data_IF_971829227090
#
_entry.id   IF_971829227090
#
_cell.length_a   1.000
_cell.length_b   1.000
_cell.length_c   1.000
_cell.angle_alpha   90.00
_cell.angle_beta   90.00
_cell.angle_gamma   90.00
#
_symmetry.space_group_name_H-M   'P 1'
#
loop_
_entity.id
_entity.type
_entity.pdbx_description
1 polymer ?
#
# COMPACT_ATOMS: atom_id res chain seq x y z
N UNK A 1 -28.56 -1.82 5.01
CA UNK A 1 -27.89 -3.31 5.02
C UNK A 1 -26.78 -2.71 6.00
N UNK A 2 -26.47 -3.71 7.00
CA UNK A 2 -25.50 -3.76 7.74
C UNK A 2 -24.72 -4.53 7.12
N UNK A 3 -23.05 -4.17 7.44
CA UNK A 3 -22.13 -5.10 7.01
C UNK A 3 -21.67 -6.51 7.49
N UNK A 4 -22.49 -6.72 8.45
CA UNK A 4 -22.62 -7.98 9.00
C UNK A 4 -23.68 -8.69 8.83
N UNK A 5 -24.99 -7.78 7.61
CA UNK A 5 -25.83 -8.60 7.17
C UNK A 5 -25.02 -9.78 6.38
N UNK A 6 -24.21 -9.35 5.51
CA UNK A 6 -23.44 -9.72 4.34
C UNK A 6 -22.28 -10.67 4.96
N UNK A 7 -21.51 -10.52 5.60
CA UNK A 7 -19.76 -11.02 6.12
C UNK A 7 -20.59 -11.69 7.58
N UNK A 8 -20.05 -12.96 7.60
CA UNK A 8 -20.46 -13.91 8.16
C UNK A 8 -19.09 -13.48 9.57
N UNK A 9 -19.63 -13.84 10.84
CA UNK A 9 -19.32 -12.91 12.23
C UNK A 9 -17.37 -13.47 12.12
N UNK A 10 -17.38 -15.05 11.93
CA UNK A 10 -16.31 -15.26 12.18
C UNK A 10 -15.09 -15.32 10.74
N UNK A 11 -15.98 -14.26 9.89
CA UNK A 11 -15.10 -14.14 8.48
C UNK A 11 -13.41 -13.98 8.78
N UNK A 12 -13.19 -12.88 9.52
CA UNK A 12 -11.98 -12.62 10.01
C UNK A 12 -10.83 -13.34 10.88
N UNK A 13 -11.70 -14.74 11.41
CA UNK A 13 -10.97 -15.47 12.59
C UNK A 13 -9.43 -16.24 11.86
N UNK A 14 -9.62 -16.25 10.59
CA UNK A 14 -8.55 -16.64 9.68
C UNK A 14 -7.11 -16.24 9.51
N UNK A 15 -7.55 -14.48 10.22
CA UNK A 15 -6.17 -13.91 9.71
C UNK A 15 -5.82 -13.77 10.98
N UNK A 16 -6.44 -14.06 12.16
CA UNK A 16 -5.99 -13.74 13.47
C UNK A 16 -5.79 -15.11 14.07
N UNK A 17 -5.64 -16.28 13.77
CA UNK A 17 -5.70 -17.27 14.46
C UNK A 17 -4.12 -17.71 14.67
N UNK A 18 -3.75 -18.67 15.04
CA UNK A 18 -2.44 -19.09 15.34
C UNK A 18 -1.55 -19.92 13.83
N UNK A 19 -2.51 -20.04 13.11
CA UNK A 19 -2.38 -20.60 11.62
C UNK A 19 -2.58 -19.63 10.79
N UNK A 20 -2.68 -17.94 11.19
CA UNK A 20 -2.69 -17.13 10.00
C UNK A 20 -1.92 -16.87 8.65
N UNK A 21 -0.49 -17.19 8.85
CA UNK A 21 0.44 -17.53 8.04
C UNK A 21 -0.23 -18.38 7.05
N UNK A 22 -0.38 -19.79 7.36
CA UNK A 22 -0.78 -20.90 6.41
C UNK A 22 -2.19 -20.34 5.81
N UNK A 23 -3.05 -19.71 6.60
CA UNK A 23 -4.24 -19.80 5.93
C UNK A 23 -4.25 -18.24 4.92
N UNK A 24 -3.29 -17.51 4.79
CA UNK A 24 -3.07 -16.28 4.04
C UNK A 24 -2.58 -16.80 2.81
N UNK A 25 -1.71 -17.62 2.93
CA UNK A 25 -1.17 -18.51 1.77
C UNK A 25 -1.73 -19.05 1.14
N UNK A 26 -3.03 -20.06 1.42
CA UNK A 26 -4.32 -20.65 0.97
C UNK A 26 -4.86 -19.90 0.10
N UNK A 27 -5.69 -18.53 0.89
CA UNK A 27 -6.12 -17.57 0.35
C UNK A 27 -5.43 -16.85 -0.96
N UNK A 28 -4.26 -16.96 -0.53
CA UNK A 28 -3.53 -16.01 -2.48
C UNK A 28 -3.37 -17.03 -3.70
N UNK A 29 -3.03 -18.79 -3.11
CA UNK A 29 -3.13 -19.79 -3.73
C UNK A 29 -4.44 -19.48 -4.46
N UNK A 30 -5.73 -19.38 -3.27
CA UNK A 30 -6.98 -19.54 -4.09
C UNK A 30 -7.31 -18.15 -5.18
N UNK A 31 -7.28 -17.01 -4.83
CA UNK A 31 -6.60 -15.62 -5.79
C UNK A 31 -6.06 -15.95 -6.77
N UNK A 32 -5.45 -17.00 -6.49
CA UNK A 32 -3.95 -17.25 -7.82
C UNK A 32 -4.76 -17.68 -8.77
N UNK A 33 -5.68 -19.19 -8.46
CA UNK A 33 -6.42 -19.62 -9.58
C UNK A 33 -7.54 -19.31 -9.73
N UNK A 34 -8.07 -18.42 -8.58
CA UNK A 34 -9.99 -17.17 -9.58
C UNK A 34 -9.17 -16.58 -10.41
N UNK A 35 -8.07 -15.95 -10.69
CA UNK A 35 -7.67 -15.19 -11.92
C UNK A 35 -7.91 -15.50 -13.28
N UNK A 36 -7.38 -17.22 -12.98
CA UNK A 36 -7.28 -17.96 -14.45
C UNK A 36 -8.42 -18.88 -14.64
N UNK A 37 -9.05 -19.24 -13.60
CA UNK A 37 -9.90 -20.40 -13.64
C UNK A 37 -11.43 -20.14 -13.25
N UNK A 38 -12.17 -20.11 -13.66
CA UNK A 38 -14.15 -20.48 -13.48
C UNK A 38 -14.35 -21.21 -12.64
N UNK A 39 -14.29 -22.14 -12.81
CA UNK A 39 -14.32 -23.35 -12.05
C UNK A 39 -13.51 -23.96 -11.49
N UNK A 40 -12.56 -23.69 -10.08
CA UNK A 40 -11.94 -24.22 -9.41
C UNK A 40 -11.83 -25.62 -8.74
N UNK A 41 -11.18 -26.66 -9.04
CA UNK A 41 -11.58 -28.48 -8.65
C UNK A 41 -11.28 -28.12 -7.39
N UNK A 42 -11.69 -28.61 -6.32
CA UNK A 42 -11.70 -29.12 -5.01
C UNK A 42 -9.92 -29.98 -5.01
N UNK A 43 -10.04 -31.15 -6.01
CA UNK A 43 -8.72 -31.53 -5.84
C UNK A 43 -7.13 -30.99 -6.42
N UNK A 44 -8.01 -29.88 -7.66
CA UNK A 44 -6.61 -28.90 -7.86
C UNK A 44 -5.74 -28.06 -7.05
N UNK A 45 -6.96 -27.95 -6.02
CA UNK A 45 -6.76 -26.55 -5.09
C UNK A 45 -6.22 -27.60 -3.93
N UNK A 46 -6.64 -29.02 -3.35
CA UNK A 46 -6.29 -29.39 -2.34
C UNK A 46 -4.33 -30.29 -2.95
N UNK A 47 -4.54 -30.13 -4.26
CA UNK A 47 -2.65 -30.75 -4.37
C UNK A 47 -1.82 -29.81 -4.76
N UNK A 48 -2.01 -28.87 -5.09
CA UNK A 48 -1.66 -27.21 -4.87
C UNK A 48 -1.41 -26.80 -3.46
N UNK A 49 -2.20 -26.52 -2.83
CA UNK A 49 -2.29 -26.40 -1.29
C UNK A 49 -0.97 -27.08 -0.69
N UNK A 50 -1.06 -28.30 -0.96
CA UNK A 50 -0.25 -29.31 -0.55
C UNK A 50 1.08 -29.23 -0.48
N UNK A 51 1.36 -28.89 -1.85
CA UNK A 51 3.13 -28.62 -2.46
C UNK A 51 3.44 -27.21 -1.32
N UNK A 52 3.03 -26.25 -1.08
CA UNK A 52 3.04 -24.89 -0.96
C UNK A 52 2.96 -25.27 0.91
N UNK A 53 2.75 -26.29 1.34
CA UNK A 53 2.73 -25.95 3.11
C UNK A 53 2.96 -27.52 3.48
N UNK A 54 3.74 -28.20 2.70
CA UNK A 54 4.49 -29.34 2.97
C UNK A 54 5.43 -29.49 3.93
N UNK A 55 6.05 -28.23 4.18
CA UNK A 55 7.29 -27.38 5.39
C UNK A 55 6.71 -26.74 6.36
N UNK A 56 5.46 -26.46 6.50
CA UNK A 56 4.74 -25.89 7.24
C UNK A 56 3.97 -26.16 8.49
N UNK A 57 4.82 -25.92 9.69
CA UNK A 57 4.12 -26.44 10.73
C UNK A 57 2.55 -25.94 10.81
N UNK A 58 1.58 -26.65 11.01
CA UNK A 58 -0.01 -26.50 11.48
C UNK A 58 -0.22 -26.94 12.98
N UNK A 59 -0.74 -26.01 13.36
CA UNK A 59 -1.54 -26.24 15.05
C UNK A 59 -2.97 -26.48 14.45
N UNK A 60 -3.19 -27.95 15.33
CA UNK A 60 -4.64 -28.20 15.37
C UNK A 60 -5.50 -26.87 16.49
N UNK A 61 -6.80 -26.73 15.66
CA UNK A 61 -7.49 -25.72 16.43
C UNK A 61 -8.47 -26.76 17.22
N UNK A 62 -9.05 -26.18 18.34
CA UNK A 62 -10.09 -26.56 19.08
C UNK A 62 -11.06 -27.52 18.39
N UNK A 63 -11.98 -27.08 17.57
CA UNK A 63 -12.74 -27.51 16.32
C UNK A 63 -12.24 -28.72 15.81
N UNK A 64 -11.09 -29.35 15.78
CA UNK A 64 -10.75 -30.36 15.15
C UNK A 64 -10.55 -31.48 15.64
N UNK A 65 -11.54 -32.40 15.04
CA UNK A 65 -12.02 -33.96 15.02
C UNK A 65 -10.59 -34.69 14.43
N UNK A 66 -9.21 -34.49 14.31
CA UNK A 66 -7.98 -34.81 14.08
C UNK A 66 -6.93 -34.98 15.05
N UNK A 67 -6.75 -36.19 15.49
CA UNK A 67 -5.07 -35.96 16.35
C UNK A 67 -3.76 -36.14 15.44
N UNK A 68 -3.15 -35.45 16.06
CA UNK A 68 -1.32 -34.44 15.82
C UNK A 68 -0.90 -36.19 14.88
N UNK A 69 -0.74 -37.23 15.44
CA UNK A 69 -0.60 -38.46 15.05
C UNK A 69 -1.39 -38.77 13.69
N UNK A 70 -1.97 -38.68 12.77
CA UNK A 70 -2.62 -38.75 12.01
C UNK A 70 -2.42 -37.44 10.98
N UNK A 71 -1.77 -36.29 11.22
CA UNK A 71 -1.80 -35.08 10.39
C UNK A 71 -0.66 -35.17 9.37
N UNK A 72 -0.86 -36.04 7.98
CA UNK A 72 -0.70 -35.80 6.76
C UNK A 72 -0.92 -34.32 6.03
N UNK A 73 -0.02 -34.36 5.07
CA UNK A 73 -0.15 -32.76 3.84
C UNK A 73 -1.66 -32.75 3.46
N UNK A 74 -2.22 -33.95 3.21
CA UNK A 74 -3.62 -34.08 2.65
C UNK A 74 -4.49 -33.63 3.86
N UNK A 75 -4.25 -34.11 5.17
CA UNK A 75 -5.41 -33.91 5.61
C UNK A 75 -5.56 -32.59 6.52
N UNK A 76 -4.31 -31.55 6.19
CA UNK A 76 -3.68 -30.08 6.54
C UNK A 76 -4.59 -29.69 5.74
N UNK A 77 -4.48 -30.08 4.49
CA UNK A 77 -5.13 -29.04 3.71
C UNK A 77 -6.39 -29.11 3.74
N UNK A 78 -6.94 -30.56 3.80
CA UNK A 78 -8.88 -30.65 3.75
C UNK A 78 -8.64 -29.78 5.23
N UNK A 79 -8.36 -29.94 6.17
CA UNK A 79 -8.49 -29.15 7.28
C UNK A 79 -8.41 -27.37 7.30
N UNK A 80 -8.00 -27.11 6.51
CA UNK A 80 -7.53 -25.54 5.76
C UNK A 80 -8.68 -25.31 4.61
N UNK A 81 -9.10 -25.84 4.39
CA UNK A 81 -9.94 -26.16 3.30
C UNK A 81 -11.93 -25.98 4.18
N UNK A 82 -11.65 -26.71 4.95
CA UNK A 82 -12.74 -27.16 5.43
C UNK A 82 -12.78 -25.87 6.70
N UNK A 83 -11.81 -25.17 7.00
CA UNK A 83 -11.71 -23.73 7.87
C UNK A 83 -12.34 -22.45 6.83
N UNK A 84 -11.80 -22.34 5.66
CA UNK A 84 -12.11 -21.57 4.92
C UNK A 84 -13.71 -21.93 4.41
N UNK A 85 -14.35 -22.74 4.54
CA UNK A 85 -15.95 -22.98 4.44
C UNK A 85 -16.54 -22.79 5.34
N UNK A 86 -16.09 -22.87 6.71
CA UNK A 86 -17.00 -23.02 7.77
C UNK A 86 -16.61 -21.54 7.97
N UNK A 87 -15.77 -20.71 8.12
CA UNK A 87 -15.75 -19.13 8.34
C UNK A 87 -16.22 -18.31 6.90
N UNK A 88 -16.66 -18.86 6.15
CA UNK A 88 -17.71 -18.31 5.02
C UNK A 88 -16.84 -17.60 3.77
N UNK A 89 -15.41 -18.10 3.54
CA UNK A 89 -14.39 -17.48 2.61
C UNK A 89 -14.59 -18.22 1.13
N UNK A 90 -15.35 -19.68 1.09
CA UNK A 90 -15.77 -19.91 0.29
C UNK A 90 -16.65 -21.18 0.12
N UNK A 91 -17.72 -21.36 -0.70
CA UNK A 91 -18.74 -22.53 -1.17
C UNK A 91 -18.14 -23.42 -1.64
N UNK A 92 -18.87 -24.83 -1.02
CA UNK A 92 -18.94 -26.33 -2.02
C UNK A 92 -19.46 -26.73 -2.52
N UNK A 93 -19.65 -26.99 -3.71
CA UNK A 93 -20.56 -27.28 -5.12
C UNK A 93 -20.22 -27.90 -5.93
N UNK A 94 -21.12 -28.82 -6.29
CA UNK A 94 -21.17 -29.42 -7.89
C UNK A 94 -21.06 -28.92 -8.70
N UNK A 95 -20.28 -28.77 -9.79
CA UNK A 95 -20.59 -28.29 -11.51
C UNK A 95 -21.38 -28.61 -11.46
N UNK A 96 -22.37 -28.02 -12.26
CA UNK A 96 -23.86 -28.57 -12.67
C UNK A 96 -23.83 -29.76 -13.52
N UNK A 97 -24.87 -30.59 -13.29
CA UNK A 97 -24.70 -32.00 -13.54
C UNK A 97 -23.52 -33.12 -14.00
N UNK A 98 -22.75 -32.98 -13.19
CA UNK A 98 -21.41 -33.72 -13.09
C UNK A 98 -21.30 -33.76 -11.43
N UNK A 99 -20.31 -34.85 -11.27
CA UNK A 99 -20.15 -35.13 -9.77
C UNK A 99 -18.73 -34.57 -9.26
N UNK A 100 -17.88 -33.35 -10.05
CA UNK A 100 -17.00 -32.57 -9.55
C UNK A 100 -17.29 -31.65 -8.63
N UNK A 101 -16.60 -31.55 -7.85
CA UNK A 101 -16.25 -30.70 -6.50
C UNK A 101 -15.66 -29.34 -7.26
N UNK A 102 -16.32 -28.64 -6.96
CA UNK A 102 -15.74 -26.45 -7.57
C UNK A 102 -15.55 -26.06 -5.92
N UNK A 103 -14.98 -25.06 -6.02
CA UNK A 103 -15.31 -24.29 -4.83
C UNK A 103 -15.00 -22.75 -5.27
N UNK A 104 -15.85 -22.30 -4.83
CA UNK A 104 -16.71 -21.16 -5.46
C UNK A 104 -16.19 -19.80 -3.96
N UNK A 105 -15.18 -19.20 -4.16
CA UNK A 105 -15.31 -17.89 -3.30
C UNK A 105 -16.77 -16.89 -3.55
N UNK A 106 -17.05 -16.45 -2.22
CA UNK A 106 -18.14 -15.66 -2.32
C UNK A 106 -17.48 -14.07 -2.49
N UNK A 107 -18.38 -13.07 -3.01
CA UNK A 107 -18.18 -12.19 -3.29
C UNK A 107 -17.26 -11.29 -2.67
N UNK A 108 -17.74 -10.95 -1.26
CA UNK A 108 -17.16 -10.47 -0.73
C UNK A 108 -15.84 -11.12 -0.28
N UNK A 109 -15.59 -12.47 -0.44
CA UNK A 109 -14.01 -12.98 0.30
C UNK A 109 -13.52 -12.90 -1.53
N UNK A 110 -13.62 -13.09 -2.37
CA UNK A 110 -12.87 -11.90 -3.63
C UNK A 110 -12.17 -10.97 -3.62
N UNK A 111 -13.43 -10.07 -2.97
CA UNK A 111 -12.94 -8.44 -2.94
C UNK A 111 -11.89 -7.96 -1.61
N UNK A 112 -11.92 -9.34 -0.85
CA UNK A 112 -10.90 -9.19 0.61
C UNK A 112 -9.63 -10.05 0.26
N UNK A 113 -9.45 -10.76 -0.78
CA UNK A 113 -8.45 -11.88 -1.22
C UNK A 113 -7.75 -10.58 -2.31
N UNK A 114 -8.28 -10.05 -2.93
CA UNK A 114 -7.63 -8.95 -3.73
C UNK A 114 -6.95 -7.91 -2.92
N UNK A 115 -8.10 -7.43 -2.09
CA UNK A 115 -6.97 -6.28 -1.40
C UNK A 115 -5.56 -7.24 -0.48
N UNK A 116 -6.12 -8.13 0.05
CA UNK A 116 -4.50 -8.93 0.65
C UNK A 116 -3.53 -9.33 -0.18
N UNK A 117 -4.20 -9.73 -1.17
CA UNK A 117 -3.05 -9.58 -2.29
C UNK A 117 -2.24 -8.28 -2.40
N UNK A 118 -3.00 -7.12 -3.23
CA UNK A 118 -2.46 -6.16 -3.39
C UNK A 118 -1.72 -5.05 -1.86
N UNK A 119 -1.99 -5.87 -1.12
CA UNK A 119 -1.18 -5.31 0.37
C UNK A 119 0.02 -6.17 0.28
N UNK A 120 0.22 -7.21 -0.47
CA UNK A 120 1.33 -8.52 -0.09
C UNK A 120 2.05 -7.80 -1.56
N UNK A 121 1.77 -7.25 -2.43
CA UNK A 121 2.25 -7.31 -4.05
C UNK A 121 2.66 -6.06 -3.79
N UNK A 122 3.83 -5.70 -3.97
CA UNK A 122 4.57 -4.02 -3.87
C UNK A 122 4.81 -3.35 -5.37
N UNK A 123 3.56 -3.73 -6.32
CA UNK A 123 3.60 -3.65 -8.11
C UNK A 123 3.02 -1.94 -7.42
N UNK A 124 4.47 -1.19 -7.79
CA UNK A 124 3.99 0.21 -8.11
C UNK A 124 3.27 0.58 -9.25
N UNK A 125 2.19 1.58 -8.92
CA UNK A 125 1.03 1.52 -9.40
C UNK A 125 2.00 3.07 -11.05
N UNK A 126 1.14 2.69 -11.89
CA UNK A 126 1.08 3.29 -13.35
C UNK A 126 0.73 4.72 -13.21
N UNK A 127 0.85 5.44 -12.47
CA UNK A 127 0.03 6.96 -12.10
C UNK A 127 0.24 7.85 -13.40
N UNK A 128 1.58 7.68 -14.20
CA UNK A 128 1.52 8.31 -15.70
C UNK A 128 0.62 7.54 -16.80
N UNK A 129 0.02 6.09 -16.92
CA UNK A 129 -1.21 5.96 -17.74
C UNK A 129 -2.31 7.12 -17.34
N UNK A 130 -2.50 7.15 -16.56
CA UNK A 130 -3.94 8.03 -15.93
C UNK A 130 -4.18 9.30 -16.35
N UNK A 131 -2.39 10.10 -16.61
CA UNK A 131 -3.10 11.05 -17.19
C UNK A 131 -3.40 11.18 -18.30
N UNK A 132 -2.26 10.30 -19.14
CA UNK A 132 -1.75 9.86 -20.13
C UNK A 132 -3.60 9.61 -21.18
N UNK A 133 -4.13 8.70 -20.48
CA UNK A 133 -5.45 8.29 -20.05
C UNK A 133 -6.61 8.91 -20.45
N UNK A 134 -6.44 10.08 -19.72
CA UNK A 134 -7.09 10.94 -18.96
C UNK A 134 -7.22 12.45 -20.54
N UNK A 135 -6.47 12.56 -20.79
CA UNK A 135 -5.60 13.25 -21.92
C UNK A 135 -6.59 12.56 -23.76
N UNK A 136 -5.87 11.07 -23.92
CA UNK A 136 -6.19 10.28 -24.57
C UNK A 136 -7.54 10.25 -25.07
N UNK A 137 -8.45 9.60 -24.12
CA UNK A 137 -9.88 9.54 -23.73
C UNK A 137 -10.66 10.86 -24.25
N UNK A 138 -10.84 11.85 -23.53
CA UNK A 138 -10.89 13.41 -23.81
C UNK A 138 -11.08 13.74 -25.50
N UNK A 139 -9.26 13.67 -25.61
CA UNK A 139 -9.20 14.21 -27.28
C UNK A 139 -9.51 13.42 -28.16
N UNK A 140 -10.27 11.63 -27.64
CA UNK A 140 -10.67 10.81 -29.18
C UNK A 140 -11.67 11.45 -28.88
N UNK A 141 -13.12 11.36 -27.83
CA UNK A 141 -14.28 11.93 -28.21
C UNK A 141 -14.54 13.09 -28.68
N UNK A 142 -13.50 14.43 -28.75
CA UNK A 142 -13.21 15.26 -28.91
C UNK A 142 -13.27 15.59 -30.63
N UNK A 143 -12.63 15.01 -31.18
CA UNK A 143 -12.02 14.69 -32.41
C UNK A 143 -12.79 13.63 -33.49
N UNK A 144 -13.43 12.60 -32.74
CA UNK A 144 -13.63 11.28 -33.85
C UNK A 144 -15.04 10.88 -33.06
N UNK A 145 -15.48 11.21 -31.86
CA UNK A 145 -16.62 10.08 -31.47
C UNK A 145 -17.39 11.01 -30.50
N UNK A 146 -17.72 12.23 -30.95
CA UNK A 146 -18.32 13.10 -29.78
C UNK A 146 -19.30 12.89 -28.92
N UNK A 147 -20.49 11.44 -29.73
CA UNK A 147 -21.09 10.68 -28.86
C UNK A 147 -20.98 9.99 -27.70
N UNK A 148 -19.48 9.68 -27.53
CA UNK A 148 -18.80 9.18 -26.38
C UNK A 148 -18.31 10.11 -25.39
N UNK A 149 -18.16 11.84 -25.60
CA UNK A 149 -18.06 12.55 -24.44
C UNK A 149 -18.45 12.36 -23.39
N UNK A 150 -19.51 11.77 -22.83
CA UNK A 150 -19.96 11.59 -21.82
C UNK A 150 -19.39 10.66 -20.97
N UNK A 151 -19.04 9.11 -21.56
CA UNK A 151 -18.12 8.11 -21.00
C UNK A 151 -16.62 8.52 -20.65
N UNK A 152 -16.48 9.69 -21.70
CA UNK A 152 -15.16 10.03 -21.59
C UNK A 152 -14.88 10.86 -20.30
N UNK A 153 -15.61 11.62 -20.19
CA UNK A 153 -15.33 12.64 -18.53
C UNK A 153 -15.70 11.58 -17.41
N UNK A 154 -16.42 10.73 -17.60
CA UNK A 154 -16.65 9.52 -16.21
C UNK A 154 -15.29 9.20 -16.21
N UNK A 155 -14.74 8.69 -17.43
CA UNK A 155 -13.49 8.21 -17.14
C UNK A 155 -12.15 9.11 -16.73
N UNK A 156 -12.58 10.37 -17.27
CA UNK A 156 -11.28 11.35 -16.75
C UNK A 156 -11.87 11.88 -15.10
N UNK A 157 -12.87 11.76 -14.55
CA UNK A 157 -12.95 11.81 -13.02
C UNK A 157 -12.12 10.54 -12.36
N UNK A 158 -12.70 9.64 -13.09
CA UNK A 158 -12.45 8.10 -12.42
C UNK A 158 -10.65 8.13 -12.27
N UNK A 159 -9.85 8.56 -13.39
CA UNK A 159 -8.17 8.46 -13.15
C UNK A 159 -8.07 9.54 -12.74
N UNK A 160 -8.67 10.82 -12.35
CA UNK A 160 -8.35 11.96 -11.87
C UNK A 160 -8.26 11.82 -10.54
N UNK A 161 -9.43 10.78 -9.71
CA UNK A 161 -9.50 10.51 -8.30
C UNK A 161 -8.62 9.16 -7.70
N UNK A 162 -8.61 8.67 -9.13
CA UNK A 162 -7.32 7.36 -8.48
C UNK A 162 -6.00 8.37 -8.44
N UNK A 163 -5.31 9.35 -9.58
CA UNK A 163 -4.41 10.03 -9.70
C UNK A 163 -4.18 10.57 -8.32
N UNK A 164 -5.19 11.22 -7.44
CA UNK A 164 -5.53 11.68 -6.42
C UNK A 164 -4.82 11.15 -5.24
N UNK A 165 -5.35 9.96 -5.24
CA UNK A 165 -5.03 8.92 -4.50
C UNK A 165 -4.05 8.24 -4.45
N UNK A 166 -3.26 8.29 -5.58
CA UNK A 166 -1.66 7.86 -5.43
C UNK A 166 -0.80 8.53 -5.17
N UNK A 167 -0.94 10.08 -5.47
CA UNK A 167 -0.34 10.98 -4.93
C UNK A 167 -0.37 11.22 -3.54
N UNK A 168 -1.62 10.84 -2.54
CA UNK A 168 -1.63 11.13 -1.24
C UNK A 168 -1.15 9.95 -0.59
N UNK A 169 -1.67 9.14 -1.30
CA UNK A 169 -0.56 7.87 -1.04
C UNK A 169 0.86 8.11 -0.83
N UNK A 170 2.12 8.42 -1.74
CA UNK A 170 2.89 8.53 -1.65
C UNK A 170 3.44 9.71 -1.00
N UNK A 171 2.64 10.74 -0.60
CA UNK A 171 3.09 11.70 0.37
C UNK A 171 2.77 10.97 2.10
N UNK A 172 1.78 10.16 2.28
CA UNK A 172 1.83 10.09 3.34
C UNK A 172 2.94 8.73 3.74
N UNK A 173 3.06 8.21 2.40
CA UNK A 173 4.19 6.85 2.27
C UNK A 173 5.58 7.52 2.80
N UNK A 174 5.94 8.96 2.32
CA UNK A 174 7.21 9.52 3.01
C UNK A 174 6.95 9.88 4.24
N UNK A 175 5.79 10.32 4.87
CA UNK A 175 6.03 11.05 5.95
C UNK A 175 6.01 9.58 6.69
N UNK A 176 5.65 8.38 6.85
CA UNK A 176 5.58 7.28 7.86
C UNK A 176 7.25 7.00 7.32
N UNK A 177 8.06 6.82 6.31
CA UNK A 177 9.51 6.67 6.37
C UNK A 177 10.27 7.52 7.42
N UNK A 178 9.93 8.86 7.33
CA UNK A 178 10.43 10.61 8.10
C UNK A 178 10.42 9.96 9.32
N UNK A 179 8.97 9.27 9.92
CA UNK A 179 8.64 9.27 11.38
C UNK A 179 9.44 7.91 12.06
N UNK A 180 9.65 6.65 11.20
CA UNK A 180 10.39 5.55 11.00
C UNK A 180 11.93 5.79 10.93
N UNK A 181 12.57 7.01 10.68
CA UNK A 181 14.10 7.50 10.99
C UNK A 181 14.53 7.67 11.93
N UNK A 182 13.17 8.41 12.52
CA UNK A 182 13.44 9.32 13.85
C UNK A 182 13.85 8.75 14.93
N UNK A 183 12.53 7.25 15.14
CA UNK A 183 12.84 6.06 15.79
C UNK A 183 13.76 5.03 15.79
N UNK A 184 14.37 4.89 15.01
CA UNK A 184 15.47 4.14 14.76
C UNK A 184 16.74 4.02 15.33
N UNK A 185 17.55 3.43 16.03
CA UNK A 185 18.92 4.15 16.42
C UNK A 185 20.36 3.09 15.91
N UNK A 186 19.51 2.43 15.16
CA UNK A 186 20.80 0.83 14.29
C UNK A 186 21.17 1.40 12.76
N UNK A 187 22.35 1.85 12.59
CA UNK A 187 22.54 1.83 11.59
C UNK A 187 22.29 1.09 10.14
N UNK A 188 22.69 -0.05 10.48
CA UNK A 188 22.17 -1.22 9.34
C UNK A 188 20.59 -1.14 9.13
N UNK A 189 19.83 -0.85 9.85
CA UNK A 189 18.59 -0.69 9.85
C UNK A 189 18.40 0.42 9.05
N UNK A 190 18.73 1.47 9.35
CA UNK A 190 18.83 3.07 8.54
C UNK A 190 19.25 2.72 7.19
N UNK A 191 20.44 2.25 6.94
CA UNK A 191 21.06 1.41 5.77
C UNK A 191 20.50 1.27 4.78
N UNK A 192 19.71 -0.04 5.75
CA UNK A 192 18.26 -0.88 4.50
C UNK A 192 17.02 0.09 4.46
N UNK A 193 16.93 0.58 5.33
CA UNK A 193 15.68 1.70 4.67
C UNK A 193 15.91 2.58 3.76
N UNK A 194 16.87 3.12 3.98
CA UNK A 194 17.72 4.31 3.15
C UNK A 194 17.61 3.84 1.54
N UNK A 195 18.59 2.74 1.60
CA UNK A 195 18.78 2.48 0.02
C UNK A 195 18.46 1.08 -0.42
N UNK A 196 17.50 0.19 0.62
CA UNK A 196 16.95 -0.61 -0.24
C UNK A 196 15.15 -0.15 -0.31
N UNK A 197 14.30 -0.57 1.07
CA UNK A 197 12.90 0.30 1.32
C UNK A 197 12.47 1.29 0.10
N UNK A 198 13.08 2.69 0.67
CA UNK A 198 13.15 3.77 0.39
C UNK A 198 13.36 4.10 -1.40
N UNK A 199 14.78 3.74 -1.62
CA UNK A 199 15.12 3.81 -2.84
C UNK A 199 13.81 2.88 -3.90
N UNK A 200 13.55 1.61 -3.08
CA UNK A 200 12.61 1.28 -4.21
C UNK A 200 11.13 1.98 -4.72
N UNK A 201 11.03 2.50 -3.58
CA UNK A 201 9.64 3.23 -3.37
C UNK A 201 9.77 4.71 -4.40
N UNK A 202 11.17 5.61 -4.05
CA UNK A 202 11.68 6.27 -4.39
C UNK A 202 11.55 6.49 -6.06
N UNK A 203 12.24 5.16 -6.77
CA UNK A 203 12.45 4.93 -8.11
C UNK A 203 11.54 4.68 -9.20
N UNK A 204 10.09 4.42 -8.21
CA UNK A 204 9.08 3.82 -9.27
C UNK A 204 7.68 4.64 -8.74
N UNK A 205 7.81 5.76 -7.81
CA UNK A 205 7.02 6.53 -7.93
C UNK A 205 7.28 7.83 -7.64
N UNK A 206 8.36 8.34 -7.19
CA UNK A 206 8.77 9.71 -7.09
C UNK A 206 9.67 10.22 -8.13
N UNK A 207 10.43 9.35 -8.58
CA UNK A 207 11.25 9.66 -9.86
C UNK A 207 10.35 9.67 -11.08
N UNK A 208 9.49 8.89 -11.50
CA UNK A 208 9.04 9.29 -12.82
C UNK A 208 7.82 10.43 -12.49
N UNK A 209 7.59 10.95 -11.28
CA UNK A 209 6.70 11.91 -11.10
C UNK A 209 7.62 12.85 -11.31
N UNK A 210 8.77 13.32 -11.14
CA UNK A 210 10.09 14.14 -11.55
C UNK A 210 10.50 14.08 -12.94
N UNK A 211 10.53 12.82 -13.23
CA UNK A 211 11.45 12.58 -15.18
C UNK A 211 10.04 12.82 -16.54
N UNK A 212 8.66 12.43 -15.70
CA UNK A 212 7.96 12.19 -16.88
C UNK A 212 6.83 13.00 -16.82
N UNK A 213 7.08 13.98 -17.92
CA UNK A 213 6.03 15.53 -17.97
C UNK A 213 4.84 14.97 -18.34
N UNK A 214 4.09 14.13 -17.98
CA UNK A 214 2.89 13.84 -18.34
C UNK A 214 1.83 15.03 -17.99
N UNK A 215 2.24 15.34 -16.37
CA UNK A 215 1.59 16.12 -15.69
C UNK A 215 1.51 17.38 -16.56
N UNK A 216 2.77 17.88 -16.44
CA UNK A 216 3.00 19.16 -17.03
C UNK A 216 2.49 19.37 -18.80
N UNK A 217 2.61 18.32 -19.67
CA UNK A 217 2.12 18.27 -20.86
C UNK A 217 1.03 18.03 -20.73
N UNK A 218 0.43 17.77 -20.34
CA UNK A 218 -1.31 17.37 -20.48
C UNK A 218 -2.08 17.61 -19.81
N UNK A 219 -1.96 18.90 -18.95
CA UNK A 219 -2.49 19.36 -17.57
C UNK A 219 -3.57 20.72 -18.97
N UNK A 220 -2.61 21.80 -19.73
CA UNK A 220 -3.10 22.21 -19.98
C UNK A 220 -4.64 22.23 -21.11
N UNK A 221 -3.60 20.90 -21.89
CA UNK A 221 -4.96 20.66 -23.20
C UNK A 221 -6.25 19.52 -22.45
N UNK A 222 -6.00 19.09 -20.83
CA UNK A 222 -7.23 18.39 -20.89
C UNK A 222 -8.01 19.48 -20.01
N UNK A 223 -7.58 20.67 -19.42
CA UNK A 223 -8.23 21.95 -18.89
C UNK A 223 -9.17 22.95 -20.11
N UNK A 224 -8.14 23.00 -20.92
CA UNK A 224 -8.49 23.61 -22.55
C UNK A 224 -9.88 22.59 -23.09
N UNK A 225 -9.76 21.20 -23.55
CA UNK A 225 -11.06 20.52 -23.56
C UNK A 225 -12.12 20.41 -22.74
N UNK A 226 -11.71 20.20 -21.61
CA UNK A 226 -12.74 20.34 -20.31
C UNK A 226 -13.92 21.86 -20.72
N UNK A 227 -12.81 22.99 -20.60
CA UNK A 227 -13.64 24.29 -20.55
C UNK A 227 -14.35 24.30 -21.85
N UNK A 228 -13.75 23.79 -22.86
CA UNK A 228 -14.96 23.97 -24.24
C UNK A 228 -16.10 23.09 -24.26
N UNK A 229 -15.77 22.23 -23.56
CA UNK A 229 -17.28 21.34 -23.26
C UNK A 229 -18.25 22.18 -22.66
N UNK A 230 -18.02 22.55 -21.36
CA UNK A 230 -18.78 23.60 -20.35
C UNK A 230 -19.16 25.01 -21.09
N UNK A 231 -18.56 25.34 -22.03
CA UNK A 231 -18.77 26.47 -23.05
C UNK A 231 -20.19 26.40 -24.41
N UNK A 232 -20.22 24.38 -24.60
CA UNK A 232 -20.38 24.34 -25.64
C UNK A 232 -21.95 23.47 -25.20
N UNK A 233 -23.10 24.49 -25.06
CA UNK A 233 -24.54 24.13 -24.75
C UNK A 233 -25.29 23.08 -25.95
N UNK A 234 -24.65 22.82 -26.90
CA UNK A 234 -25.01 21.18 -28.02
C UNK A 234 -24.58 20.22 -27.63
N UNK A 235 -23.31 20.21 -27.63
CA UNK A 235 -22.07 19.39 -26.49
C UNK A 235 -23.14 18.44 -25.32
N UNK A 236 -23.61 19.39 -24.69
CA UNK A 236 -23.63 19.02 -22.55
C UNK A 236 -24.93 18.79 -23.18
N UNK A 237 -25.96 19.07 -23.77
CA UNK A 237 -27.35 18.37 -24.46
C UNK A 237 -27.25 17.19 -24.37
N UNK A 238 -26.35 16.91 -25.58
CA UNK A 238 -25.99 15.26 -26.45
C UNK A 238 -25.55 14.32 -24.75
N UNK A 239 -24.69 15.35 -23.85
CA UNK A 239 -24.46 14.39 -23.05
C UNK A 239 -25.56 14.08 -21.96
N UNK A 240 -26.44 14.90 -21.95
CA UNK A 240 -27.39 14.50 -21.00
C UNK A 240 -28.18 13.25 -21.11
N UNK A 241 -28.67 13.60 -22.74
CA UNK A 241 -29.40 12.85 -23.07
C UNK A 241 -28.64 10.67 -23.31
N UNK A 242 -27.42 11.28 -23.58
CA UNK A 242 -26.66 9.94 -23.24
C UNK A 242 -26.49 8.87 -21.83
N UNK A 243 -26.48 10.52 -20.75
CA UNK A 243 -26.32 10.12 -19.18
C UNK A 243 -27.91 9.73 -18.80
N UNK A 244 -28.94 10.03 -19.50
CA UNK A 244 -30.30 9.24 -19.42
C UNK A 244 -30.96 8.28 -20.13
N UNK A 245 -29.77 7.80 -21.10
CA UNK A 245 -30.32 6.59 -22.01
C UNK A 245 -29.39 5.48 -20.98
N UNK A 246 -28.25 5.66 -20.19
CA UNK A 246 -28.00 4.49 -19.33
C UNK A 246 -28.69 4.33 -17.49
N UNK A 247 -29.58 5.34 -17.75
CA UNK A 247 -30.66 5.38 -16.84
C UNK A 247 -30.13 5.48 -15.46
N UNK A 248 -29.29 6.07 -14.90
CA UNK A 248 -28.41 6.36 -14.14
C UNK A 248 -28.86 7.68 -13.35
N UNK A 249 -29.79 8.75 -13.70
CA UNK A 249 -30.41 9.61 -13.35
C UNK A 249 -31.79 9.44 -13.54
N UNK A 250 -32.40 10.19 -12.50
CA UNK A 250 -34.21 10.20 -12.22
C UNK A 250 -34.94 11.34 -13.24
N UNK A 251 -33.73 12.85 -13.51
CA UNK A 251 -34.25 13.37 -14.53
C UNK A 251 -32.92 14.08 -15.07
N UNK A 252 -33.29 15.16 -16.03
CA UNK A 252 -32.35 15.86 -16.88
C UNK A 252 -31.36 16.45 -15.90
N UNK A 253 -31.89 17.33 -14.95
CA UNK A 253 -31.31 18.22 -14.25
C UNK A 253 -30.28 17.64 -13.67
N UNK A 254 -30.81 16.64 -13.13
CA UNK A 254 -29.58 15.73 -12.37
C UNK A 254 -28.64 15.44 -12.98
N UNK A 255 -29.11 15.09 -14.13
CA UNK A 255 -27.91 14.42 -15.30
C UNK A 255 -26.90 15.70 -15.59
N UNK A 256 -27.29 17.02 -15.48
CA UNK A 256 -26.56 17.76 -15.82
C UNK A 256 -25.34 18.25 -15.01
N UNK A 257 -26.12 18.41 -13.67
CA UNK A 257 -25.14 18.53 -12.74
C UNK A 257 -24.02 17.95 -12.23
N UNK A 258 -24.14 16.35 -12.12
CA UNK A 258 -23.56 15.69 -12.05
C UNK A 258 -22.26 15.85 -13.05
N UNK A 259 -22.56 15.84 -14.51
CA UNK A 259 -21.84 15.88 -15.89
C UNK A 259 -21.19 17.22 -15.65
N UNK A 260 -21.71 18.77 -15.01
CA UNK A 260 -20.82 19.97 -14.35
C UNK A 260 -20.07 19.84 -13.73
N UNK A 261 -20.20 18.94 -12.62
CA UNK A 261 -19.78 18.96 -11.14
C UNK A 261 -18.53 17.78 -11.21
N UNK A 262 -18.79 16.55 -11.93
CA UNK A 262 -17.87 15.78 -12.91
C UNK A 262 -16.45 16.24 -13.09
N UNK A 263 -16.98 17.71 -14.17
CA UNK A 263 -16.00 18.41 -14.95
C UNK A 263 -15.10 19.25 -14.33
N UNK A 264 -15.90 19.61 -13.31
CA UNK A 264 -15.47 21.15 -12.09
C UNK A 264 -14.21 20.05 -11.31
N UNK A 265 -14.51 18.93 -10.72
CA UNK A 265 -13.84 18.20 -9.78
C UNK A 265 -12.57 17.78 -11.26
N UNK A 266 -12.43 18.09 -11.97
CA UNK A 266 -10.99 17.61 -12.66
C UNK A 266 -10.35 18.66 -12.87
N UNK A 267 -10.93 19.53 -13.54
CA UNK A 267 -10.42 21.28 -13.12
C UNK A 267 -9.98 21.44 -12.37
N UNK A 268 -10.45 21.19 -11.16
CA UNK A 268 -9.59 21.48 -9.84
C UNK A 268 -8.48 20.54 -8.89
N UNK A 269 -8.46 19.57 -9.47
CA UNK A 269 -7.80 18.58 -9.62
C UNK A 269 -6.25 18.74 -10.37
N UNK A 270 -6.58 19.36 -11.19
CA UNK A 270 -5.35 19.46 -12.46
C UNK A 270 -4.80 20.99 -11.88
N UNK A 271 -5.97 21.87 -11.56
CA UNK A 271 -5.23 23.23 -10.95
C UNK A 271 -4.31 23.29 -9.52
N UNK A 272 -4.54 22.04 -8.87
CA UNK A 272 -4.22 21.76 -7.85
C UNK A 272 -3.27 21.01 -7.31
N UNK A 273 -2.65 19.96 -8.39
CA UNK A 273 -1.84 19.06 -8.35
C UNK A 273 -0.35 19.61 -8.80
N UNK A 274 0.56 20.48 -9.09
CA UNK A 274 0.84 21.07 -9.28
C UNK A 274 2.16 20.99 -7.63
N UNK A 275 0.70 21.88 -6.36
CA UNK A 275 1.13 22.09 -5.07
C UNK A 275 1.23 21.08 -4.57
N UNK A 276 0.50 19.52 -4.78
CA UNK A 276 1.08 18.26 -4.27
C UNK A 276 2.32 17.70 -4.78
N UNK A 277 2.56 18.11 -5.71
CA UNK A 277 3.40 17.25 -6.65
C UNK A 277 4.87 18.15 -5.50
N UNK A 278 4.88 19.25 -5.98
CA UNK A 278 5.98 20.00 -5.02
C UNK A 278 6.01 19.92 -3.81
N UNK A 279 4.80 19.25 -2.56
CA UNK A 279 5.32 19.21 -1.49
C UNK A 279 5.29 17.84 -1.18
N UNK A 280 5.24 16.79 -1.99
CA UNK A 280 5.83 15.54 -2.28
C UNK A 280 7.55 15.62 -2.15
N UNK A 281 7.54 16.48 -3.19
CA UNK A 281 9.52 16.80 -3.38
C UNK A 281 10.35 17.32 -2.28
N UNK A 282 9.34 18.20 -1.35
CA UNK A 282 9.83 18.87 -0.19
C UNK A 282 10.20 17.57 0.95
N UNK A 283 9.13 16.92 1.04
CA UNK A 283 9.18 15.48 1.68
C UNK A 283 10.33 15.06 1.53
N UNK A 284 10.66 14.55 0.09
CA UNK A 284 11.50 13.91 -0.31
C UNK A 284 12.62 14.48 -0.39
N UNK A 285 13.01 15.51 -0.30
CA UNK A 285 14.32 16.10 0.00
C UNK A 285 14.52 15.88 1.84
N UNK A 286 13.81 16.64 2.35
CA UNK A 286 13.82 16.16 4.05
C UNK A 286 14.08 14.79 4.07
N UNK A 287 13.34 13.71 3.86
CA UNK A 287 13.93 12.66 3.95
C UNK A 287 15.08 12.21 3.83
N UNK A 288 15.87 12.76 2.79
CA UNK A 288 17.01 11.70 1.94
C UNK A 288 17.98 12.72 2.89
N UNK A 289 18.10 14.66 3.21
CA UNK A 289 18.81 14.79 4.29
C UNK A 289 18.92 14.49 5.72
N UNK A 290 17.47 13.93 6.29
CA UNK A 290 17.31 13.81 7.71
C UNK A 290 18.01 12.10 7.65
N UNK A 291 17.61 11.12 6.70
CA UNK A 291 18.38 9.98 6.56
C UNK A 291 19.85 9.89 7.01
N UNK A 292 20.15 10.61 5.47
CA UNK A 292 21.62 10.88 5.64
C UNK A 292 22.56 11.35 6.57
N UNK A 293 21.51 13.01 7.48
CA UNK A 293 23.03 13.27 8.57
C UNK A 293 22.58 12.21 9.97
N UNK A 294 21.45 11.86 10.22
CA UNK A 294 21.47 10.23 11.11
C UNK A 294 22.49 9.38 10.69
N UNK A 295 22.28 8.85 9.55
CA UNK A 295 23.43 7.77 9.60
C UNK A 295 24.73 8.17 9.63
N UNK A 296 25.31 9.51 8.77
CA UNK A 296 26.37 10.00 9.32
C UNK A 296 26.74 10.36 11.23
N UNK A 297 25.75 10.78 12.03
CA UNK A 297 25.91 10.98 12.94
C UNK A 297 26.24 9.50 13.81
N UNK A 298 25.16 8.56 13.65
CA UNK A 298 25.69 7.12 14.02
C UNK A 298 26.74 6.56 13.47
N UNK A 299 27.44 6.68 12.50
CA UNK A 299 28.44 6.02 12.15
C UNK A 299 29.74 6.73 12.81
N UNK A 300 29.32 8.28 12.88
CA UNK A 300 30.55 8.86 13.45
C UNK A 300 30.54 9.15 15.00
N UNK A 301 29.44 8.91 15.54
CA UNK A 301 29.52 8.95 17.06
C UNK A 301 30.13 7.76 17.69
N UNK A 302 30.06 6.38 16.54
CA UNK A 302 30.53 4.92 16.99
C UNK A 302 32.27 5.13 17.10
N UNK A 303 32.67 5.81 16.50
CA UNK A 303 34.43 6.32 16.68
C UNK A 303 34.69 7.48 17.24
N UNK A 304 33.57 8.13 17.46
CA UNK A 304 34.45 9.84 18.48
C UNK A 304 34.42 9.62 19.82
N UNK A 305 35.33 10.05 20.35
CA UNK A 305 35.78 9.72 22.11
C UNK A 305 34.70 10.38 22.40
N UNK A 306 33.35 11.18 22.14
CA UNK A 306 32.05 11.41 22.88
C UNK A 306 31.53 10.24 22.62
N UNK A 307 31.18 9.67 21.97
CA UNK A 307 30.46 8.02 21.53
C UNK A 307 30.96 7.15 22.50
N UNK A 308 32.31 6.87 22.56
CA UNK A 308 33.11 5.68 23.03
C UNK A 308 32.76 6.09 24.48
N UNK A 309 32.82 7.21 24.80
CA UNK A 309 32.43 7.66 26.32
C UNK A 309 30.48 7.73 26.65
N UNK A 310 30.19 7.81 25.89
CA UNK A 310 28.43 7.77 26.08
C UNK A 310 28.48 6.30 25.82
N UNK A 311 28.62 5.40 25.35
CA UNK A 311 28.64 4.04 25.09
C UNK A 311 29.38 3.35 26.66
N UNK A 312 30.38 3.63 27.13
CA UNK A 312 30.73 2.97 28.15
C UNK A 312 30.15 3.36 29.54
N UNK A 313 29.33 4.90 29.45
CA UNK A 313 28.77 5.28 30.50
C UNK A 313 27.55 5.10 30.54
N UNK A 314 26.41 4.72 29.41
CA UNK A 314 25.73 3.85 28.92
C UNK A 314 25.53 2.38 29.81
N UNK A 315 26.94 1.39 29.37
CA UNK A 315 27.00 0.11 29.90
C UNK A 315 27.59 -0.13 31.34
N UNK A 316 28.05 1.13 32.17
CA UNK A 316 28.26 1.10 33.28
C UNK A 316 26.93 1.31 34.06
N UNK A 317 26.00 2.00 33.56
CA UNK A 317 24.84 2.56 34.07
C UNK A 317 23.71 0.99 33.94
N UNK A 318 23.78 0.21 33.05
CA UNK A 318 23.40 -0.91 33.25
C UNK A 318 23.99 -2.21 33.86
N UNK A 319 24.77 -2.20 34.21
CA UNK A 319 26.02 -3.16 34.69
C UNK A 319 25.87 -3.73 36.31
N UNK A 320 25.84 -4.62 36.99
CA UNK A 320 25.92 -5.11 38.15
C UNK A 320 26.91 -4.45 39.03
N UNK A 321 27.12 -4.01 40.11
CA UNK A 321 28.27 -3.22 41.06
C UNK A 321 29.54 -3.78 40.56
N UNK A 322 29.83 -5.42 40.92
CA UNK A 322 30.94 -5.46 40.21
C UNK A 322 31.54 -5.35 38.95
N UNK A 323 30.41 -5.33 37.84
CA UNK A 323 31.65 -4.96 36.97
C UNK A 323 31.40 -3.52 36.81
N UNK A 324 30.72 -2.74 37.37
CA UNK A 324 30.86 -1.24 37.30
C UNK A 324 32.18 -0.60 38.75
N UNK A 325 32.39 -1.74 38.98
CA UNK A 325 33.91 -1.18 39.88
C UNK A 325 35.11 -1.48 38.80
N UNK A 326 35.02 -2.63 38.07
CA UNK A 326 36.23 -2.96 36.74
C UNK A 326 35.84 -1.93 35.92
N UNK A 327 34.58 -1.31 35.65
CA UNK A 327 34.75 -0.36 34.66
C UNK A 327 35.32 1.09 34.86
N UNK A 328 34.64 1.36 36.44
CA UNK A 328 35.17 2.21 36.89
C UNK A 328 37.13 2.80 36.71
N UNK A 329 37.52 1.43 37.22
CA UNK A 329 39.19 0.79 37.27
C UNK A 329 39.64 1.09 35.93
N UNK A 330 38.81 0.79 34.92
CA UNK A 330 39.80 1.11 32.82
C UNK A 330 39.48 2.43 33.13
N UNK A 331 38.29 3.15 33.28
CA UNK A 331 37.90 4.54 33.13
C UNK A 331 39.39 5.47 33.48
N UNK A 332 39.25 4.96 35.22
CA UNK A 332 40.41 5.93 35.71
C UNK A 332 41.52 5.41 35.00
N UNK A 333 41.72 4.43 34.65
CA UNK A 333 43.30 3.86 34.21
C UNK A 333 43.68 5.18 33.00
N UNK A 334 42.49 5.04 31.65
CA UNK A 334 42.59 5.11 30.52
C UNK A 334 42.55 6.64 29.72
N UNK A 335 41.52 7.57 30.68
CA UNK A 335 40.87 8.50 30.92
C UNK A 335 41.64 9.59 31.24
N UNK A 336 42.03 10.59 31.53
CA UNK A 336 42.76 11.37 31.30
C UNK A 336 41.98 12.73 31.31
N UNK A 337 41.18 13.35 32.42
CA UNK A 337 40.46 14.43 32.84
C UNK A 337 41.01 15.78 32.77
N UNK A 338 41.49 17.14 32.16
CA UNK A 338 42.08 17.80 32.82
C UNK A 338 41.03 19.09 32.74
N UNK A 339 41.40 19.55 34.01
CA UNK A 339 40.55 20.55 33.73
C UNK A 339 41.02 21.82 33.56
N UNK A 340 40.49 21.99 32.47
CA UNK A 340 40.33 23.29 31.47
C UNK A 340 39.44 24.65 32.21
N UNK A 341 40.35 25.84 32.85
CA UNK A 341 40.15 26.89 33.24
C UNK A 341 40.43 27.61 32.32
N UNK A 342 39.39 29.10 32.12
CA UNK A 342 39.91 29.88 31.00
C UNK A 342 39.49 31.70 32.10
N UNK A 343 40.78 32.12 32.03
CA UNK A 343 40.93 33.36 32.59
C UNK A 343 39.94 34.30 31.62
N UNK A 344 38.77 34.99 32.23
CA UNK A 344 38.38 36.52 31.38
C UNK A 344 38.85 37.33 31.63
N UNK A 345 38.77 38.46 30.93
CA UNK A 345 39.34 39.67 31.62
C UNK A 345 38.39 40.35 33.10
N UNK A 346 37.07 39.91 33.05
CA UNK A 346 36.68 40.05 34.31
C UNK A 346 37.02 39.32 35.72
N UNK A 347 38.44 38.28 35.26
CA UNK A 347 38.97 37.63 36.26
C UNK A 347 40.34 38.53 37.04
N UNK A 348 40.36 39.60 36.83
CA UNK A 348 41.03 40.67 37.58
C UNK A 348 40.58 41.84 38.34
#
# INVERSE_FOLDING_TARGET
MNIFDTIPEKFFSVLSSGNKEIYVDALMLLHQMFKYELNIRVDDYISSLIAQIEDKSFMLEEDDEVTEVNLTSNVKARLILNRLIKTGWVDKEFLDGSFIEIITPRDYAIKVMKLLSELSDQTLHEYNSLVFATYSGLKQAKNEHQGQMYEAVLSAKTNTEQLTYELKRLYHGIRSYLRRIQEQSEVNVLLKNHFEEYKRMSDSIYHPIKTMDSIHRYMAPIQEILSDILADEELMDGMRSRAMTIRKYENDDEAGQEIISSIDYVLDVYQSIGGIVNEIDRKHSAYTKISIEKIQYLMTADQSIKGKLVELLKEYSKSSDTKRTVIIEMLEKNIRVNRQEFIDGKSL
#
